data_IF_086832123563
#
_entry.id   IF_086832123563
#
_cell.length_a   1.000
_cell.length_b   1.000
_cell.length_c   1.000
_cell.angle_alpha   90.00
_cell.angle_beta   90.00
_cell.angle_gamma   90.00
#
_symmetry.space_group_name_H-M   'P 1'
#
loop_
_entity.id
_entity.type
_entity.pdbx_description
1 polymer ?
#
# COMPACT_ATOMS: atom_id res chain seq x y z
N UNK A 1 -10.26 -8.73 16.04
CA UNK A 1 -9.10 -8.31 15.21
C UNK A 1 -8.06 -8.24 16.01
N UNK A 2 -6.97 -9.34 16.51
CA UNK A 2 -5.87 -8.88 17.13
C UNK A 2 -5.20 -8.11 16.49
N UNK A 3 -4.50 -6.47 17.15
CA UNK A 3 -3.67 -5.72 16.56
C UNK A 3 -2.34 -6.92 16.00
N UNK A 4 -2.01 -6.04 15.18
CA UNK A 4 -0.15 -6.65 15.12
C UNK A 4 0.53 -6.09 15.46
N UNK A 5 1.22 -7.39 16.26
CA UNK A 5 1.81 -6.57 17.42
C UNK A 5 3.36 -6.08 17.89
N UNK A 6 3.62 -5.14 16.40
CA UNK A 6 4.52 -4.66 16.64
C UNK A 6 4.05 -3.30 15.71
N UNK A 7 2.95 -2.48 15.55
CA UNK A 7 2.71 -1.31 14.89
C UNK A 7 1.57 -0.85 15.96
N UNK A 8 2.88 0.28 16.39
CA UNK A 8 1.77 1.74 17.68
C UNK A 8 2.27 2.92 16.81
N UNK A 9 0.98 3.56 17.00
CA UNK A 9 0.76 5.43 16.51
C UNK A 9 0.42 6.23 17.85
N UNK A 10 0.35 7.14 17.77
CA UNK A 10 0.51 8.46 19.18
C UNK A 10 0.27 9.63 18.39
N UNK A 11 -0.72 10.68 18.43
CA UNK A 11 -0.98 11.77 18.11
C UNK A 11 -2.62 12.32 18.35
N UNK A 12 -2.94 13.64 17.81
CA UNK A 12 -4.06 13.94 18.02
C UNK A 12 -4.95 13.07 16.70
N UNK A 13 -6.20 12.75 17.58
CA UNK A 13 -7.26 12.04 16.99
C UNK A 13 -6.97 10.59 17.11
N UNK A 14 -8.17 10.03 16.14
CA UNK A 14 -8.31 8.46 15.79
C UNK A 14 -7.16 7.85 15.71
N UNK A 15 -6.79 6.92 16.09
CA UNK A 15 -5.45 5.90 15.48
C UNK A 15 -6.10 4.72 15.06
N UNK A 16 -5.97 3.72 13.84
CA UNK A 16 -6.04 2.97 13.47
C UNK A 16 -5.54 1.64 14.29
N UNK A 17 -5.69 0.52 13.98
CA UNK A 17 -4.96 -0.90 14.46
C UNK A 17 -3.78 -0.62 14.22
N UNK A 18 -3.79 -0.59 13.05
CA UNK A 18 -2.19 -0.46 12.50
C UNK A 18 -1.15 0.99 12.71
N UNK A 19 -1.73 1.10 13.46
CA UNK A 19 -1.16 2.34 13.94
C UNK A 19 -0.78 3.58 13.20
N UNK A 20 -2.11 4.07 12.42
CA UNK A 20 -1.99 5.13 11.37
C UNK A 20 -3.31 6.50 12.33
N UNK A 21 -2.59 7.55 11.56
CA UNK A 21 -3.93 8.49 12.75
C UNK A 21 -4.54 8.94 11.49
N UNK A 22 -5.86 8.62 11.59
CA UNK A 22 -6.71 9.19 10.26
C UNK A 22 -6.54 10.65 10.02
N UNK A 23 -6.63 11.94 11.26
CA UNK A 23 -6.08 13.35 10.89
C UNK A 23 -5.02 13.63 9.89
N UNK A 24 -3.95 12.35 9.51
CA UNK A 24 -2.26 12.75 9.45
C UNK A 24 -2.90 12.33 7.91
N UNK A 25 -3.72 11.65 7.70
CA UNK A 25 -3.86 10.64 6.11
C UNK A 25 -4.80 11.50 5.20
N UNK A 26 -5.64 12.19 6.05
CA UNK A 26 -6.32 13.15 5.45
C UNK A 26 -5.96 14.89 5.30
N UNK A 27 -4.23 14.63 5.42
CA UNK A 27 -3.35 15.79 5.36
C UNK A 27 -3.00 15.72 4.23
N UNK A 28 -2.09 14.58 3.71
CA UNK A 28 -1.43 13.87 2.99
C UNK A 28 -1.96 14.37 1.88
N UNK A 29 -0.82 14.97 0.97
CA UNK A 29 -0.99 15.30 -0.01
C UNK A 29 -0.90 14.03 -1.29
N UNK A 30 -1.87 14.51 -2.37
CA UNK A 30 -1.42 13.22 -3.58
C UNK A 30 0.06 13.80 -4.27
N UNK A 31 0.58 12.52 -4.95
CA UNK A 31 1.96 12.55 -4.97
C UNK A 31 2.05 12.19 -6.39
N UNK A 32 0.81 12.12 -7.41
CA UNK A 32 1.10 11.45 -8.66
C UNK A 32 0.38 10.10 -8.68
N UNK A 33 0.14 9.68 -8.05
CA UNK A 33 -0.20 7.97 -7.69
C UNK A 33 -1.33 7.63 -8.65
N UNK A 34 -2.25 8.58 -8.28
CA UNK A 34 -3.36 8.26 -9.47
C UNK A 34 -3.13 8.14 -10.69
N UNK A 35 -2.67 9.54 -11.46
CA UNK A 35 -2.01 9.79 -12.88
C UNK A 35 -1.27 8.57 -13.26
N UNK A 36 -0.30 7.94 -12.49
CA UNK A 36 0.60 7.07 -12.94
C UNK A 36 -0.29 5.82 -12.63
N UNK A 37 -1.31 5.63 -11.90
CA UNK A 37 -1.55 4.43 -11.68
C UNK A 37 -2.67 4.13 -13.34
N UNK A 38 -3.53 5.27 -13.55
CA UNK A 38 -4.04 5.69 -14.59
C UNK A 38 -3.81 5.60 -15.85
N UNK A 39 -2.30 6.18 -15.99
CA UNK A 39 -1.79 5.76 -17.06
C UNK A 39 -0.90 4.16 -17.44
N UNK A 40 -1.00 3.45 -16.49
CA UNK A 40 -0.56 2.16 -16.81
C UNK A 40 -2.01 1.55 -16.80
N UNK A 41 -3.12 1.77 -16.95
CA UNK A 41 -3.99 0.80 -17.10
C UNK A 41 -5.15 1.27 -17.73
N UNK A 42 -6.17 -0.20 -18.43
CA UNK A 42 -7.20 0.36 -19.07
C UNK A 42 -8.48 1.58 -19.05
N UNK A 43 -8.29 2.38 -19.83
CA UNK A 43 -9.48 2.99 -19.59
C UNK A 43 -10.49 2.46 -19.35
N UNK A 44 -11.88 3.46 -17.98
CA UNK A 44 -12.56 2.82 -17.66
C UNK A 44 -12.75 1.42 -17.03
N UNK A 45 -11.56 0.87 -16.38
CA UNK A 45 -10.98 -0.26 -16.04
C UNK A 45 -12.02 -0.05 -13.98
N UNK A 46 -12.61 -1.40 -13.82
CA UNK A 46 -12.84 -1.50 -12.66
C UNK A 46 -11.83 -1.61 -11.74
N UNK A 47 -11.73 -1.10 -10.06
CA UNK A 47 -10.70 -0.82 -10.12
C UNK A 47 -10.65 -1.36 -7.97
N UNK A 48 -9.89 -2.26 -7.32
CA UNK A 48 -9.98 -2.64 -6.01
C UNK A 48 -8.86 -2.22 -5.52
N UNK A 49 -8.91 -1.06 -4.55
CA UNK A 49 -7.90 -0.86 -3.90
C UNK A 49 -7.58 -1.25 -2.49
N UNK A 50 -6.74 -2.31 -2.00
CA UNK A 50 -6.48 -2.96 -1.01
C UNK A 50 -5.58 -1.53 -0.20
N UNK A 51 -6.38 -1.19 1.38
CA UNK A 51 -5.74 -0.45 2.59
C UNK A 51 -6.33 1.13 1.73
N UNK A 52 -6.79 1.09 0.98
CA UNK A 52 -7.28 2.65 0.49
C UNK A 52 -7.55 3.70 1.17
N UNK A 53 -7.38 3.79 3.12
CA UNK A 53 -7.26 5.06 4.27
C UNK A 53 -8.30 5.71 3.48
N UNK A 54 -8.11 7.01 3.57
CA UNK A 54 -8.37 8.19 3.67
C UNK A 54 -9.40 8.47 1.62
N UNK A 55 -8.70 7.49 0.99
CA UNK A 55 -9.15 7.21 -0.44
C UNK A 55 -8.47 8.20 -1.80
N UNK A 56 -6.79 7.91 -1.20
CA UNK A 56 -5.99 9.54 -1.80
C UNK A 56 -5.84 8.83 -2.84
N UNK A 57 -5.22 8.09 -3.00
CA UNK A 57 -5.54 7.40 -4.35
C UNK A 57 -6.91 6.96 -5.20
N UNK A 58 -7.62 5.99 -4.94
CA UNK A 58 -9.24 5.85 -5.15
C UNK A 58 -10.06 6.98 -5.62
N UNK A 59 -10.29 8.05 -4.86
CA UNK A 59 -10.90 9.38 -5.50
C UNK A 59 -10.55 10.05 -6.43
N UNK A 60 -9.15 10.45 -6.64
CA UNK A 60 -8.91 10.53 -7.91
C UNK A 60 -8.98 9.77 -9.16
N UNK A 61 -9.00 8.60 -9.02
CA UNK A 61 -8.82 7.31 -9.75
C UNK A 61 -10.58 7.21 -10.17
N UNK A 62 -11.19 7.54 -9.72
CA UNK A 62 -12.65 7.41 -9.84
C UNK A 62 -13.34 8.74 -10.68
N UNK A 63 -12.83 10.19 -10.39
CA UNK A 63 -12.52 11.07 -10.99
C UNK A 63 -12.10 10.68 -12.45
N UNK A 64 -11.03 10.27 -12.37
CA UNK A 64 -10.61 10.03 -13.75
C UNK A 64 -11.61 8.94 -14.74
N UNK A 65 -12.36 8.15 -14.22
CA UNK A 65 -13.65 7.62 -15.06
C UNK A 65 -13.70 6.07 -14.98
N UNK A 66 -12.69 5.35 -13.69
CA UNK A 66 -12.79 3.97 -13.03
C UNK A 66 -13.71 4.04 -12.40
N UNK A 67 -14.19 2.78 -12.32
CA UNK A 67 -15.22 2.35 -11.30
C UNK A 67 -14.24 1.39 -9.98
N UNK A 68 -14.05 2.40 -8.85
CA UNK A 68 -13.22 2.12 -7.98
C UNK A 68 -13.83 1.53 -6.45
N UNK A 69 -13.55 0.47 -5.75
CA UNK A 69 -13.93 -0.34 -4.78
C UNK A 69 -12.64 -0.01 -3.86
N UNK A 70 -12.54 0.71 -2.73
CA UNK A 70 -12.05 1.30 -1.47
C UNK A 70 -12.35 0.10 -0.35
N UNK A 71 -11.22 -0.94 0.08
CA UNK A 71 -10.87 -1.56 0.99
C UNK A 71 -9.95 -0.80 2.41
N UNK A 72 -10.18 -1.50 3.18
CA UNK A 72 -9.73 -0.46 4.57
C UNK A 72 -10.53 -1.34 5.80
N UNK A 73 -8.98 -1.22 6.84
CA UNK A 73 -9.76 -2.05 8.44
C UNK A 73 -10.72 -1.01 9.21
N UNK A 74 -10.26 0.52 8.74
CA UNK A 74 -10.73 1.55 9.62
C UNK A 74 -11.72 2.02 9.54
N UNK A 75 -13.21 2.09 9.62
CA UNK A 75 -14.46 3.07 9.73
C UNK A 75 -14.12 4.59 9.41
N UNK A 76 -12.99 5.05 9.92
CA UNK A 76 -13.14 5.90 10.35
C UNK A 76 -12.57 6.58 9.07
N UNK A 77 -11.64 6.04 8.62
CA UNK A 77 -11.03 6.15 7.27
C UNK A 77 -11.86 5.93 5.79
N UNK A 78 -12.66 5.04 5.77
CA UNK A 78 -13.36 4.70 5.12
C UNK A 78 -15.05 5.58 4.63
N UNK A 79 -15.14 6.42 5.85
CA UNK A 79 -15.73 7.61 6.09
C UNK A 79 -15.61 8.92 5.29
N UNK A 80 -14.26 9.00 4.97
CA UNK A 80 -13.92 10.11 3.94
C UNK A 80 -13.88 9.52 2.78
N UNK A 81 -13.96 8.65 2.36
CA UNK A 81 -13.91 7.97 0.98
C UNK A 81 -15.53 8.12 0.22
N UNK A 82 -16.07 9.13 0.07
CA UNK A 82 -17.43 9.91 0.03
C UNK A 82 -17.96 9.37 -1.57
N UNK A 83 -17.00 9.42 -2.35
CA UNK A 83 -16.89 9.30 -4.19
C UNK A 83 -16.98 8.30 -5.00
N UNK A 84 -16.54 7.05 -3.92
CA UNK A 84 -16.17 5.69 -3.71
C UNK A 84 -17.10 4.79 -3.43
N UNK A 85 -17.37 3.43 -3.62
CA UNK A 85 -17.69 2.10 -3.02
C UNK A 85 -16.63 2.02 -1.92
N UNK A 86 -16.93 1.77 -1.01
CA UNK A 86 -15.81 0.94 0.24
C UNK A 86 -16.71 0.16 0.95
N UNK A 87 -15.90 -0.86 1.23
CA UNK A 87 -15.55 -2.06 2.08
C UNK A 87 -14.74 -1.95 3.35
N UNK A 88 -15.51 -2.51 4.32
CA UNK A 88 -14.83 -2.47 5.89
C UNK A 88 -14.41 -4.21 6.22
N UNK A 89 -12.92 -4.25 5.68
CA UNK A 89 -12.33 -5.68 5.88
C UNK A 89 -10.73 -5.26 6.48
N UNK A 90 -10.27 -5.99 6.69
CA UNK A 90 -8.27 -6.80 6.68
C UNK A 90 -8.34 -7.23 5.08
N UNK A 91 -7.28 -6.62 5.03
CA UNK A 91 -6.62 -6.89 3.27
C UNK A 91 -7.36 -9.00 2.99
N UNK A 92 -6.64 -9.04 4.47
CA UNK A 92 -6.20 -10.80 4.38
C UNK A 92 -7.44 -11.41 4.11
N UNK A 93 -7.98 -11.10 5.03
CA UNK A 93 -9.52 -11.66 5.47
C UNK A 93 -10.63 -11.44 4.20
N UNK A 94 -10.18 -10.51 3.16
CA UNK A 94 -11.24 -9.91 2.03
C UNK A 94 -11.75 -11.04 0.97
N UNK A 95 -12.83 -11.38 1.04
CA UNK A 95 -13.50 -12.30 0.38
C UNK A 95 -15.03 -11.88 -0.83
N UNK A 96 -14.60 -11.09 -1.50
CA UNK A 96 -15.31 -10.59 -2.59
C UNK A 96 -15.95 -11.36 -3.83
N UNK A 97 -17.19 -11.64 -3.84
CA UNK A 97 -17.56 -12.35 -4.91
C UNK A 97 -17.54 -11.45 -6.10
N UNK A 98 -16.71 -10.80 -6.55
CA UNK A 98 -16.11 -9.82 -7.65
C UNK A 98 -14.94 -10.26 -7.82
N UNK A 99 -14.37 -9.56 -9.29
CA UNK A 99 -12.85 -9.97 -9.47
C UNK A 99 -12.64 -8.35 -10.40
N UNK A 100 -11.74 -8.13 -10.54
CA UNK A 100 -11.76 -6.37 -10.69
C UNK A 100 -10.55 -6.24 -11.93
N UNK A 101 -10.23 -5.51 -13.42
CA UNK A 101 -9.45 -5.26 -14.09
C UNK A 101 -8.30 -5.17 -13.14
N UNK A 102 -7.83 -4.23 -12.16
CA UNK A 102 -7.02 -3.81 -11.72
C UNK A 102 -7.02 -3.89 -10.81
N UNK A 103 -5.99 -4.38 -9.62
CA UNK A 103 -5.90 -4.63 -7.94
C UNK A 103 -4.64 -3.75 -7.39
N UNK A 104 -5.17 -2.70 -6.71
CA UNK A 104 -3.60 -1.84 -6.45
C UNK A 104 -3.24 -2.67 -5.06
N UNK A 105 -1.94 -2.44 -4.62
CA UNK A 105 -1.51 -2.77 -3.80
C UNK A 105 -0.49 -1.40 -2.96
N UNK A 106 -0.19 -0.55 -3.12
CA UNK A 106 -0.14 1.00 -3.05
C UNK A 106 0.45 0.69 -1.55
N UNK A 107 1.35 1.67 -0.63
CA UNK A 107 1.53 2.35 0.38
C UNK A 107 3.01 1.59 0.70
N UNK A 108 3.62 0.63 0.39
CA UNK A 108 4.54 -0.13 0.20
C UNK A 108 4.19 -1.40 0.89
N UNK A 109 3.12 -1.93 1.12
CA UNK A 109 1.78 -2.79 1.89
C UNK A 109 2.45 -4.36 1.71
N UNK A 110 3.83 -4.22 0.17
CA UNK A 110 4.01 -5.58 -0.33
C UNK A 110 5.41 -5.90 0.28
N UNK A 111 5.89 -4.63 1.08
CA UNK A 111 7.31 -5.10 2.06
C UNK A 111 6.99 -5.22 3.18
N UNK A 112 5.82 -5.48 3.57
CA UNK A 112 5.31 -6.88 4.67
C UNK A 112 6.59 -7.77 4.84
N UNK A 113 6.71 -8.19 6.50
CA UNK A 113 7.13 -9.20 6.50
C UNK A 113 6.46 -10.31 6.65
N UNK A 114 6.92 -11.58 6.51
CA UNK A 114 6.34 -12.94 6.70
C UNK A 114 5.25 -12.99 7.63
N UNK A 115 3.86 -13.88 7.30
CA UNK A 115 3.64 -14.16 6.26
C UNK A 115 2.74 -13.23 5.50
N UNK A 116 2.21 -12.30 6.13
CA UNK A 116 1.80 -10.64 5.60
C UNK A 116 2.07 -10.38 4.71
N UNK A 117 3.09 -10.10 3.69
CA UNK A 117 3.29 -10.16 2.71
C UNK A 117 2.31 -11.25 1.08
N UNK A 118 2.62 -12.35 1.81
CA UNK A 118 2.15 -13.37 0.95
C UNK A 118 0.58 -13.51 1.18
N UNK A 119 -0.18 -13.08 2.39
CA UNK A 119 -1.54 -12.66 1.93
C UNK A 119 -1.76 -11.74 1.71
N UNK A 120 -0.95 -10.64 1.51
CA UNK A 120 -1.58 -9.72 0.93
C UNK A 120 -1.94 -9.49 -0.45
N UNK A 121 -0.80 -10.54 -0.95
CA UNK A 121 -0.57 -10.80 -2.37
C UNK A 121 -1.81 -11.90 -3.04
N UNK A 122 -2.14 -12.81 -1.76
CA UNK A 122 -2.84 -13.70 -2.39
C UNK A 122 -4.59 -13.16 -2.36
N UNK A 123 -4.25 -12.06 -2.02
CA UNK A 123 -5.93 -11.38 -1.42
C UNK A 123 -5.98 -10.40 -3.13
N UNK A 124 -5.03 -9.88 -3.30
CA UNK A 124 -4.46 -9.05 -4.64
C UNK A 124 -4.98 -9.98 -5.63
N UNK A 125 -4.38 -11.89 -5.86
CA UNK A 125 -4.95 -12.13 -6.94
C UNK A 125 -6.21 -12.74 -6.70
N UNK A 126 -7.14 -13.14 -5.37
CA UNK A 126 -8.07 -13.71 -6.12
C UNK A 126 -9.28 -13.20 -5.87
N UNK A 127 -9.08 -11.75 -6.07
CA UNK A 127 -9.86 -10.66 -6.70
C UNK A 127 -9.57 -9.77 -8.02
N UNK A 128 -8.02 -10.56 -8.56
CA UNK A 128 -7.59 -10.21 -10.04
C UNK A 128 -8.44 -11.09 -10.88
N UNK A 129 -9.54 -10.35 -12.17
CA UNK A 129 -9.80 -11.04 -13.01
C UNK A 129 -8.92 -11.56 -14.08
N UNK A 130 -9.30 -12.66 -15.08
CA UNK A 130 -8.01 -13.74 -15.81
C UNK A 130 -7.26 -12.54 -16.58
N UNK A 131 -7.46 -11.36 -17.05
CA UNK A 131 -6.62 -10.77 -17.74
C UNK A 131 -6.44 -9.49 -17.07
N UNK A 132 -6.50 -9.12 -16.01
CA UNK A 132 -6.33 -8.12 -14.60
C UNK A 132 -4.81 -7.96 -14.57
N UNK A 133 -4.87 -7.04 -13.86
CA UNK A 133 -2.95 -6.61 -13.62
C UNK A 133 -3.56 -5.71 -12.05
N UNK A 134 -2.34 -6.39 -10.99
CA UNK A 134 -2.03 -5.95 -9.82
C UNK A 134 -1.33 -5.02 -10.27
N UNK A 135 -1.05 -3.60 -9.75
CA UNK A 135 -0.19 -2.56 -9.45
C UNK A 135 0.59 -2.37 -8.41
N UNK A 136 1.49 -2.60 -7.96
CA UNK A 136 1.77 -2.74 -6.78
C UNK A 136 3.20 -1.57 -6.52
N UNK A 137 2.78 -0.89 -5.21
CA UNK A 137 4.29 0.49 -4.90
C UNK A 137 4.77 -1.08 -4.05
N UNK A 138 6.37 -0.61 -3.84
CA UNK A 138 7.58 -1.27 -2.85
C UNK A 138 7.89 -0.31 -2.39
N UNK A 139 8.92 -0.33 -1.24
CA UNK A 139 9.98 0.67 -1.57
C UNK A 139 11.25 0.85 -2.60
N UNK A 140 11.94 1.73 -2.94
CA UNK A 140 12.97 1.40 -3.61
C UNK A 140 14.43 0.85 -3.24
N UNK A 141 14.51 -0.15 -4.35
CA UNK A 141 15.36 -1.17 -3.96
C UNK A 141 16.56 -0.52 -3.69
N UNK A 142 16.77 -1.33 -2.15
CA UNK A 142 17.93 -1.24 -1.13
C UNK A 142 17.84 0.06 -0.36
N UNK A 143 16.64 0.50 -0.40
CA UNK A 143 16.61 1.65 0.67
C UNK A 143 16.10 1.05 2.08
N UNK A 144 15.96 0.30 2.43
CA UNK A 144 15.48 -0.75 3.91
C UNK A 144 17.19 -1.01 4.46
N UNK A 145 17.93 -1.65 3.24
CA UNK A 145 19.31 -1.69 4.10
C UNK A 145 20.13 -0.23 4.30
N UNK A 146 19.61 0.72 3.23
CA UNK A 146 20.74 1.85 3.48
C UNK A 146 19.86 3.05 4.28
N UNK A 147 18.54 2.51 5.12
CA UNK A 147 17.94 3.88 5.65
C UNK A 147 18.63 4.14 6.64
N UNK A 148 18.61 5.56 7.02
CA UNK A 148 19.20 6.25 8.06
C UNK A 148 18.21 7.65 8.60
N UNK A 149 17.99 7.94 9.61
CA UNK A 149 17.60 9.09 10.16
C UNK A 149 17.63 9.89 8.81
N UNK A 150 16.36 10.55 8.88
CA UNK A 150 16.49 11.80 8.00
C UNK A 150 14.70 12.64 7.61
N UNK A 151 15.05 13.46 7.38
CA UNK A 151 14.05 14.41 7.78
C UNK A 151 13.51 15.02 6.39
N UNK A 152 12.00 15.32 6.21
CA UNK A 152 12.00 15.95 5.04
C UNK A 152 10.75 16.69 5.33
N UNK A 153 10.51 17.73 4.16
CA UNK A 153 9.42 18.53 4.34
C UNK A 153 9.08 19.04 3.05
N UNK A 154 7.64 18.79 2.58
CA UNK A 154 7.24 18.73 1.26
C UNK A 154 6.12 20.63 1.21
N UNK A 155 6.41 21.33 2.45
CA UNK A 155 5.81 22.03 2.44
C UNK A 155 4.23 22.34 3.07
N UNK A 156 3.88 21.08 3.41
CA UNK A 156 2.74 20.45 4.21
C UNK A 156 2.75 19.64 5.61
N UNK A 157 3.92 18.87 5.31
CA UNK A 157 4.19 18.17 6.29
C UNK A 157 5.99 17.37 6.28
N UNK A 158 6.02 17.59 7.81
CA UNK A 158 7.63 17.97 8.18
C UNK A 158 7.26 16.01 8.33
N UNK A 159 7.98 15.32 7.59
CA UNK A 159 8.03 13.90 7.71
C UNK A 159 9.64 13.21 8.50
N UNK A 160 9.84 13.26 9.29
CA UNK A 160 11.25 12.80 10.45
C UNK A 160 10.85 11.12 10.44
N UNK A 161 11.98 10.27 9.63
CA UNK A 161 12.26 8.15 10.21
C UNK A 161 13.73 8.92 11.08
N UNK A 162 13.49 7.58 11.93
CA UNK A 162 13.96 7.66 12.67
C UNK A 162 14.18 6.21 12.64
N UNK A 163 15.90 5.30 12.44
CA UNK A 163 15.87 4.54 12.83
C UNK A 163 16.21 3.83 14.13
N UNK A 164 15.13 2.64 14.26
CA UNK A 164 15.08 2.25 15.54
C UNK A 164 16.25 0.73 15.61
N UNK A 165 15.94 -0.15 15.05
CA UNK A 165 16.89 -0.78 14.95
C UNK A 165 16.87 -2.15 13.41
N UNK A 166 18.16 -2.41 13.24
CA UNK A 166 18.17 -3.59 11.83
C UNK A 166 18.23 -4.43 12.21
N UNK A 167 17.54 -5.73 12.37
CA UNK A 167 17.53 -6.96 12.89
C UNK A 167 18.20 -7.70 12.09
N UNK A 168 18.40 -7.57 10.91
CA UNK A 168 18.78 -8.55 10.00
C UNK A 168 19.06 -7.54 8.61
N UNK A 169 19.72 -8.09 7.64
CA UNK A 169 20.48 -6.42 6.81
C UNK A 169 19.48 -6.40 5.84
N UNK A 170 18.58 -6.65 5.50
CA UNK A 170 17.15 -6.81 4.89
C UNK A 170 15.69 -6.08 5.86
N UNK A 171 15.76 -5.95 6.92
CA UNK A 171 14.75 -6.06 8.30
C UNK A 171 15.27 -4.64 8.37
N UNK A 172 13.99 -4.01 8.55
CA UNK A 172 13.98 -2.48 9.29
C UNK A 172 13.18 -2.21 10.15
N UNK A 173 13.25 -2.09 11.50
CA UNK A 173 12.19 -1.62 12.55
C UNK A 173 12.78 0.10 12.46
N UNK A 174 11.47 0.77 12.27
CA UNK A 174 11.66 2.53 12.41
C UNK A 174 10.36 3.41 12.71
N UNK A 175 10.81 4.61 13.12
CA UNK A 175 9.64 5.20 13.72
C UNK A 175 9.59 7.06 12.65
N UNK A 176 8.24 6.57 12.16
CA UNK A 176 8.03 7.81 11.87
C UNK A 176 7.30 8.67 12.33
N UNK A 177 7.99 9.97 11.66
CA UNK A 177 7.29 11.15 12.90
C UNK A 177 6.76 12.46 12.00
N UNK A 178 5.59 12.58 11.56
CA UNK A 178 4.95 14.02 10.74
C UNK A 178 4.53 14.78 11.61
N UNK A 179 4.68 15.56 11.16
CA UNK A 179 4.21 17.33 11.65
C UNK A 179 3.33 18.53 10.87
N UNK A 180 2.69 18.76 11.21
CA UNK A 180 2.02 19.25 10.25
C UNK A 180 0.58 20.21 11.14
N UNK A 181 0.48 21.34 11.00
CA UNK A 181 -0.03 22.78 11.49
C UNK A 181 0.20 22.88 13.08
N UNK A 182 0.84 22.70 13.64
CA UNK A 182 1.48 22.08 15.19
C UNK A 182 0.90 20.78 15.60
N UNK A 183 0.47 19.97 14.89
CA UNK A 183 0.03 18.98 15.61
C UNK A 183 1.70 17.60 15.32
N UNK A 184 1.48 16.71 16.01
CA UNK A 184 2.22 15.74 16.14
C UNK A 184 1.54 14.70 15.77
N UNK A 185 2.30 13.50 15.03
CA UNK A 185 1.66 11.93 14.68
C UNK A 185 2.99 11.65 14.66
N UNK A 186 3.09 10.17 15.42
CA UNK A 186 4.22 9.07 15.07
C UNK A 186 3.30 7.75 15.22
N UNK A 187 4.32 6.84 13.83
CA UNK A 187 3.92 5.60 13.52
C UNK A 187 5.46 4.72 14.02
N UNK A 188 5.81 3.94 14.52
CA UNK A 188 6.55 2.78 14.28
C UNK A 188 5.59 1.58 13.24
N UNK A 189 6.81 0.95 12.38
CA UNK A 189 6.64 -0.19 11.27
C UNK A 189 8.17 -0.73 11.21
N UNK A 190 7.47 -1.78 10.66
CA UNK A 190 8.74 -2.76 10.41
C UNK A 190 8.22 -3.37 9.03
N UNK A 191 9.28 -3.01 8.45
CA UNK A 191 8.97 -3.58 6.76
C UNK A 191 10.53 -4.38 6.19
N UNK A 192 10.55 -4.87 5.07
CA UNK A 192 11.55 -5.70 4.83
C UNK A 192 11.69 -5.38 3.52
N UNK A 193 13.02 -5.56 2.78
CA UNK A 193 13.96 -5.11 1.32
C UNK A 193 12.89 -6.15 0.36
N UNK A 194 12.46 -5.85 -0.45
CA UNK A 194 12.22 -6.50 -1.88
C UNK A 194 13.04 -5.94 -2.72
N UNK A 195 14.32 -6.81 -3.12
CA UNK A 195 14.99 -6.33 -4.59
C UNK A 195 14.36 -6.89 -5.74
N UNK A 196 14.87 -6.28 -6.89
CA UNK A 196 14.71 -6.75 -8.14
C UNK A 196 14.71 -8.49 -8.61
N UNK A 197 15.86 -9.23 -7.75
CA UNK A 197 16.23 -10.30 -8.17
C UNK A 197 14.83 -11.10 -7.19
N UNK A 198 14.24 -10.54 -6.22
CA UNK A 198 13.18 -11.58 -5.40
C UNK A 198 12.31 -11.32 -5.73
N UNK A 199 11.81 -10.19 -6.75
CA UNK A 199 10.37 -10.14 -7.44
C UNK A 199 9.58 -11.51 -7.73
N UNK A 200 10.66 -12.05 -8.78
CA UNK A 200 9.83 -13.34 -9.21
C UNK A 200 9.26 -13.75 -8.70
N UNK A 201 9.91 -14.53 -7.58
CA UNK A 201 9.98 -15.55 -6.27
C UNK A 201 8.89 -15.15 -5.89
N UNK A 202 8.97 -14.02 -4.91
CA UNK A 202 7.69 -13.23 -4.02
C UNK A 202 6.72 -13.88 -4.89
N UNK A 203 6.58 -12.84 -6.09
CA UNK A 203 5.45 -12.98 -6.88
C UNK A 203 4.81 -14.52 -7.46
N UNK A 204 5.23 -15.32 -7.59
CA UNK A 204 5.69 -16.68 -8.13
C UNK A 204 5.01 -17.22 -6.77
N UNK A 205 5.16 -17.42 -5.57
CA UNK A 205 4.81 -17.98 -4.27
C UNK A 205 3.41 -17.48 -4.23
N UNK A 206 2.84 -16.31 -4.69
CA UNK A 206 1.56 -16.02 -4.61
C UNK A 206 0.54 -16.55 -5.93
N UNK A 207 1.50 -17.34 -7.02
CA UNK A 207 0.54 -17.23 -8.45
C UNK A 207 0.28 -15.94 -8.81
N UNK A 208 1.39 -15.14 -9.10
CA UNK A 208 1.43 -13.88 -9.79
C UNK A 208 3.00 -14.17 -10.70
N UNK A 209 3.25 -13.63 -11.53
CA UNK A 209 3.99 -13.53 -12.49
C UNK A 209 4.30 -11.48 -12.81
N UNK A 210 5.89 -11.43 -12.62
CA UNK A 210 6.16 -9.85 -12.76
C UNK A 210 6.07 -9.43 -14.00
N UNK A 211 5.03 -8.46 -14.46
CA UNK A 211 4.72 -7.66 -15.82
C UNK A 211 5.60 -6.53 -16.47
N UNK A 212 5.50 -5.09 -15.46
CA UNK A 212 6.38 -3.95 -16.12
C UNK A 212 6.73 -3.47 -15.09
N UNK A 213 7.92 -2.86 -15.08
CA UNK A 213 8.11 -1.44 -14.31
C UNK A 213 7.55 -0.48 -14.59
N UNK A 214 7.18 0.44 -13.85
CA UNK A 214 6.55 1.40 -13.98
C UNK A 214 7.06 2.75 -14.00
N UNK A 215 7.87 2.83 -12.92
CA UNK A 215 8.99 4.04 -12.79
C UNK A 215 10.30 3.37 -13.08
N UNK A 216 11.13 4.33 -13.48
CA UNK A 216 12.56 3.93 -13.72
C UNK A 216 13.27 4.09 -12.32
N UNK A 217 12.93 4.00 -11.07
CA UNK A 217 13.56 3.76 -9.33
C UNK A 217 13.25 2.32 -9.22
N UNK A 218 12.24 2.20 -9.95
CA UNK A 218 11.37 0.60 -9.52
C UNK A 218 10.54 0.41 -8.74
N UNK A 219 9.90 1.79 -7.92
CA UNK A 219 9.29 1.94 -6.40
C UNK A 219 7.84 0.98 -7.00
N UNK A 220 7.42 1.22 -8.32
CA UNK A 220 6.06 0.76 -8.95
C UNK A 220 6.13 -0.19 -10.12
N UNK A 221 5.43 -1.31 -9.91
CA UNK A 221 5.71 -2.37 -11.40
C UNK A 221 3.73 -3.03 -10.99
N UNK A 222 4.02 -3.84 -12.43
CA UNK A 222 3.24 -4.45 -12.30
C UNK A 222 3.31 -5.99 -12.17
N UNK A 223 2.03 -6.68 -11.74
CA UNK A 223 1.86 -8.06 -11.58
C UNK A 223 0.76 -8.76 -12.40
N UNK A 224 0.68 -9.94 -13.02
CA UNK A 224 -0.25 -10.53 -13.89
C UNK A 224 -0.64 -11.78 -12.90
N UNK A 225 -1.55 -12.90 -13.55
CA UNK A 225 -1.74 -14.37 -13.31
C UNK A 225 -0.54 -15.11 -13.67
N UNK A 226 -0.26 -15.53 -13.20
CA UNK A 226 0.77 -17.06 -13.51
C UNK A 226 0.14 -18.18 -14.15
N UNK A 227 -0.23 -18.41 -15.85
CA UNK A 227 -1.30 -18.89 -15.91
C UNK A 227 -0.54 -20.29 -16.29
N UNK A 228 1.04 -20.68 -15.67
CA UNK A 228 2.07 -21.77 -15.79
C UNK A 228 1.47 -22.60 -14.75
N UNK A 229 1.19 -21.49 -13.93
CA UNK A 229 0.87 -22.07 -12.16
C UNK A 229 -0.34 -22.73 -11.98
N UNK A 230 -1.17 -23.13 -12.86
CA UNK A 230 -2.88 -23.28 -13.04
C UNK A 230 -3.24 -24.55 -13.91
N UNK A 231 -2.27 -25.02 -14.31
CA UNK A 231 -2.33 -26.85 -15.20
C UNK A 231 -1.16 -27.74 -13.94
#
# INVERSE_FOLDING_TARGET
MNPRPDASGSGPGTITPDGCAVELYVRLPSRGEAELVHSAVPARASVLELGCGTGRISTPLARLGHRVVGVDESHEMLMRCREIETVRSAIEDLDLDERFDVVLLPSHLVNSPEPLRTRLLESARRHLAPHGTVVIQRHRPGWVRTATDMSNDDGTIISTLTVLDRPEPDLLHARIRYESDGAVWEQEFVTRELVDEALPGVLAAAGLRLGRMLTETGDWFTAELDHAATE
#
